data_IF_457034479249
#
_entry.id   IF_457034479249
#
_cell.length_a   1.000
_cell.length_b   1.000
_cell.length_c   1.000
_cell.angle_alpha   90.00
_cell.angle_beta   90.00
_cell.angle_gamma   90.00
#
_symmetry.space_group_name_H-M   'P 1'
#
loop_
_entity.id
_entity.type
_entity.pdbx_description
1 polymer ?
#
# COMPACT_ATOMS: atom_id res chain seq x y z
N UNK A 1 -12.70 11.82 -6.05
CA UNK A 1 -11.38 11.86 -6.14
C UNK A 1 -10.59 10.24 -6.40
N UNK A 2 -9.59 10.44 -7.61
CA UNK A 2 -8.91 9.32 -8.37
C UNK A 2 -9.65 7.29 -7.59
N UNK A 3 -9.63 7.40 -6.24
CA UNK A 3 -10.11 6.06 -6.15
C UNK A 3 -11.25 5.63 -6.53
N UNK A 4 -12.30 6.87 -6.03
CA UNK A 4 -13.70 6.68 -6.49
C UNK A 4 -13.81 6.49 -8.84
N UNK A 5 -12.89 7.07 -9.09
CA UNK A 5 -12.90 6.53 -10.40
C UNK A 5 -13.11 5.15 -10.45
N UNK A 6 -11.54 4.77 -10.00
CA UNK A 6 -11.26 3.30 -9.89
C UNK A 6 -12.16 2.51 -9.58
N UNK A 7 -13.28 2.40 -8.06
CA UNK A 7 -14.15 1.93 -7.91
C UNK A 7 -15.48 1.48 -9.20
N UNK A 8 -15.28 2.81 -10.08
CA UNK A 8 -16.62 2.85 -10.70
C UNK A 8 -16.05 1.99 -12.30
N UNK A 9 -14.66 1.52 -12.43
CA UNK A 9 -14.13 1.27 -13.56
C UNK A 9 -14.62 -0.69 -13.19
N UNK A 10 -14.51 -0.82 -14.38
CA UNK A 10 -14.95 -2.60 -14.70
C UNK A 10 -14.72 -3.56 -15.86
N UNK A 11 -13.45 -2.78 -16.60
CA UNK A 11 -12.81 -3.69 -17.47
C UNK A 11 -11.63 -3.66 -17.07
N UNK A 12 -10.62 -2.84 -16.18
CA UNK A 12 -9.49 -2.80 -15.75
C UNK A 12 -9.74 -3.61 -14.51
N UNK A 13 -8.53 -4.65 -14.23
CA UNK A 13 -7.96 -5.13 -12.97
C UNK A 13 -7.00 -4.50 -12.03
N UNK A 14 -7.50 -3.48 -11.46
CA UNK A 14 -6.75 -2.29 -10.85
C UNK A 14 -6.62 -2.12 -9.30
N UNK A 15 -5.28 -2.01 -8.92
CA UNK A 15 -4.89 -2.12 -8.12
C UNK A 15 -4.48 -0.61 -7.54
N UNK A 16 -5.04 -0.51 -5.79
CA UNK A 16 -4.68 0.70 -5.76
C UNK A 16 -3.97 0.86 -4.29
N UNK A 17 -2.64 0.89 -4.04
CA UNK A 17 -1.65 0.84 -2.88
C UNK A 17 -1.65 2.56 -2.68
N UNK A 18 -2.16 2.33 -1.51
CA UNK A 18 -1.75 3.54 -0.07
C UNK A 18 -0.30 3.48 0.52
N UNK A 19 0.13 4.57 0.32
CA UNK A 19 1.41 4.78 1.38
C UNK A 19 0.74 5.25 2.75
N UNK A 20 1.86 4.54 3.75
CA UNK A 20 1.63 5.21 4.91
C UNK A 20 1.70 6.60 5.03
N UNK A 21 1.54 7.26 6.10
CA UNK A 21 1.20 8.77 6.26
C UNK A 21 2.64 9.74 5.95
N UNK A 22 4.02 9.16 6.40
CA UNK A 22 5.17 9.44 5.95
C UNK A 22 5.99 8.57 5.13
N UNK A 23 5.98 8.37 4.08
CA UNK A 23 6.78 7.75 3.06
C UNK A 23 8.46 8.45 2.84
N UNK A 24 9.19 7.98 2.79
CA UNK A 24 10.79 8.54 2.96
C UNK A 24 11.71 7.42 2.34
N UNK A 25 13.21 7.66 1.86
CA UNK A 25 14.01 6.96 1.91
C UNK A 25 14.60 6.30 3.15
N UNK A 26 14.95 4.64 3.13
CA UNK A 26 15.50 4.26 4.51
C UNK A 26 15.74 2.71 4.29
N UNK A 27 15.97 1.86 5.13
CA UNK A 27 16.38 0.59 5.01
C UNK A 27 15.08 -0.09 4.06
N UNK A 28 15.63 -1.01 3.68
CA UNK A 28 14.87 -2.24 2.64
C UNK A 28 15.30 -3.36 3.75
N UNK A 29 13.99 -3.78 4.75
CA UNK A 29 13.81 -4.67 5.28
C UNK A 29 13.39 -5.92 4.33
N UNK A 30 11.88 -5.39 3.81
CA UNK A 30 11.08 -6.65 3.32
C UNK A 30 9.75 -6.86 4.33
N UNK A 31 10.03 -5.79 5.66
CA UNK A 31 9.20 -5.95 6.46
C UNK A 31 7.98 -4.90 6.75
N UNK A 32 7.13 -5.91 6.54
CA UNK A 32 5.79 -4.20 7.33
C UNK A 32 4.53 -4.97 7.04
N UNK A 33 3.58 -4.21 7.28
CA UNK A 33 1.98 -4.87 7.72
C UNK A 33 1.08 -4.51 6.35
N UNK A 34 0.31 -5.35 6.01
CA UNK A 34 -0.41 -5.00 5.27
C UNK A 34 -2.03 -5.00 5.60
N UNK A 35 -2.31 -3.75 5.22
CA UNK A 35 -3.82 -2.95 5.75
C UNK A 35 -4.68 -2.86 4.40
N UNK A 36 -6.05 -2.49 4.76
CA UNK A 36 -7.23 -2.26 3.46
C UNK A 36 -7.26 -1.02 3.48
N UNK A 37 -8.52 -0.58 4.35
CA UNK A 37 -8.64 0.99 3.88
C UNK A 37 -8.74 2.00 4.98
N UNK A 38 -8.06 1.38 5.91
CA UNK A 38 -7.61 2.01 7.27
C UNK A 38 -6.25 2.43 7.62
N UNK A 39 -6.28 3.44 8.01
CA UNK A 39 -4.48 3.88 8.22
C UNK A 39 -3.70 3.11 9.16
N UNK A 40 -2.04 2.71 8.87
CA UNK A 40 -1.42 1.58 9.65
C UNK A 40 -1.12 2.75 10.26
N UNK A 41 -1.12 2.38 11.96
CA UNK A 41 0.40 2.93 12.89
C UNK A 41 0.67 2.28 13.63
N UNK A 42 1.64 2.75 14.24
CA UNK A 42 2.51 1.53 15.40
C UNK A 42 1.84 2.60 16.81
N UNK A 43 2.44 1.86 17.83
CA UNK A 43 1.82 1.88 19.15
C UNK A 43 2.19 3.41 20.05
N UNK A 44 3.03 4.35 19.08
CA UNK A 44 2.92 5.57 19.24
C UNK A 44 2.36 6.58 18.05
N UNK A 45 1.84 5.79 17.19
CA UNK A 45 0.54 6.73 16.55
C UNK A 45 1.20 7.01 15.41
N UNK A 46 2.55 6.13 14.73
CA UNK A 46 3.24 6.73 13.54
C UNK A 46 2.59 5.81 12.63
N UNK A 47 2.76 6.56 11.30
CA UNK A 47 2.19 5.93 10.31
C UNK A 47 3.43 5.95 9.25
N UNK A 48 4.23 5.02 9.09
CA UNK A 48 5.31 5.23 8.28
C UNK A 48 5.88 3.54 7.52
N UNK A 49 6.49 4.04 6.27
CA UNK A 49 6.90 3.11 5.13
C UNK A 49 8.44 3.66 4.53
N UNK A 50 9.24 2.84 4.22
CA UNK A 50 10.02 3.23 3.83
C UNK A 50 10.01 3.22 2.01
N UNK A 51 10.63 4.16 1.59
CA UNK A 51 10.16 4.24 -0.25
C UNK A 51 10.51 2.52 -0.50
N UNK A 52 11.74 1.96 -0.24
CA UNK A 52 12.22 0.67 -0.61
C UNK A 52 11.03 -0.28 -0.14
N UNK A 53 10.54 -0.38 0.84
CA UNK A 53 9.97 -1.66 1.49
C UNK A 53 8.51 -1.14 0.77
N UNK A 54 8.19 0.25 0.72
CA UNK A 54 6.59 -0.23 -0.02
C UNK A 54 7.03 -0.06 -2.15
N UNK A 55 8.58 0.23 -2.45
CA UNK A 55 8.29 -0.58 -3.60
C UNK A 55 8.76 -2.28 -3.73
N UNK A 56 8.90 -3.23 -2.72
CA UNK A 56 8.97 -4.38 -2.93
C UNK A 56 7.37 -4.67 -2.38
N UNK A 57 6.34 -4.08 -1.76
CA UNK A 57 4.80 -3.95 -1.61
C UNK A 57 4.13 -4.17 -2.72
N UNK A 58 4.92 -3.02 -3.52
CA UNK A 58 4.16 -2.97 -5.03
C UNK A 58 4.58 -3.89 -6.16
N UNK A 59 5.75 -4.69 -5.63
CA UNK A 59 6.58 -5.54 -6.66
C UNK A 59 5.65 -6.95 -6.32
N UNK A 60 5.50 -6.96 -5.61
CA UNK A 60 4.90 -8.03 -4.53
C UNK A 60 3.25 -8.59 -5.31
N UNK A 61 3.00 -7.25 -4.94
CA UNK A 61 1.37 -7.40 -5.78
C UNK A 61 1.76 -7.67 -7.46
N UNK A 62 2.73 -7.15 -8.02
CA UNK A 62 2.40 -7.25 -9.50
C UNK A 62 2.81 -8.88 -9.63
N UNK A 63 3.96 -9.40 -8.54
CA UNK A 63 4.15 -10.61 -9.21
C UNK A 63 3.25 -11.96 -8.59
N UNK A 64 2.49 -11.36 -7.88
CA UNK A 64 1.68 -12.05 -7.04
C UNK A 64 -0.09 -11.43 -6.40
N UNK A 65 -0.48 -11.06 -7.11
CA UNK A 65 -1.55 -10.44 -6.97
C UNK A 65 -2.70 -10.95 -5.64
N UNK A 66 -3.01 -9.86 -5.35
CA UNK A 66 -3.81 -10.21 -3.71
C UNK A 66 -4.90 -9.34 -3.55
N UNK A 67 -4.79 -7.80 -4.53
CA UNK A 67 -5.86 -7.00 -3.96
C UNK A 67 -6.70 -6.00 -5.30
N UNK A 68 -7.01 -7.46 -6.43
CA UNK A 68 -7.40 -7.28 -7.32
C UNK A 68 -8.96 -6.33 -6.88
N UNK A 69 -8.91 -5.14 -7.76
CA UNK A 69 -10.28 -4.56 -7.67
C UNK A 69 -10.06 -3.03 -6.46
N UNK A 70 -9.01 -3.58 -5.30
CA UNK A 70 -9.39 -3.24 -4.13
C UNK A 70 -8.11 -2.05 -3.64
N UNK A 71 -8.19 -1.54 -2.90
CA UNK A 71 -6.96 -0.85 -1.94
C UNK A 71 -6.44 -1.36 -0.76
N UNK A 72 -5.23 -1.61 -0.95
CA UNK A 72 -4.73 -1.51 -0.02
C UNK A 72 -3.73 -0.51 0.75
N UNK A 73 -2.86 -1.09 1.99
CA UNK A 73 -2.30 -0.05 2.52
C UNK A 73 -0.90 -1.01 2.86
N UNK A 74 0.31 0.12 3.14
CA UNK A 74 1.65 -0.61 3.60
C UNK A 74 1.93 0.04 4.63
N UNK A 75 2.51 -0.25 5.74
CA UNK A 75 3.35 0.29 7.01
C UNK A 75 3.92 -0.34 8.21
N UNK A 76 4.79 0.25 8.68
CA UNK A 76 5.89 -0.67 9.81
C UNK A 76 4.60 -0.94 10.96
#
# INVERSE_FOLDING_TARGET
>A
MFLDTLRKEKALDWTFISPSALSEPGERTGQFRIGGDQLLADAAGASRITMENFAVALVDEVESPKHSRARFTVGH
#
